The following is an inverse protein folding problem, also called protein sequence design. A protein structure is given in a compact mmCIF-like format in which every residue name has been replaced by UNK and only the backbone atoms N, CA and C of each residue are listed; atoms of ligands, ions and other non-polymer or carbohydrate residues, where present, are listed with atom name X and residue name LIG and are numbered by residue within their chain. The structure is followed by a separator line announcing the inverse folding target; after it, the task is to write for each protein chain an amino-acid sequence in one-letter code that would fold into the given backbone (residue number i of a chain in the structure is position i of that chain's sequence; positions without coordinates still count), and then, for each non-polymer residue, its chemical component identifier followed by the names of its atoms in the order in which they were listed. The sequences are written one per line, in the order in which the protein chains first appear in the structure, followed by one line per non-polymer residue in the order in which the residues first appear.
data_IF_608227631222
#
_entry.id   IF_608227631222
#
_cell.length_a   1.000
_cell.length_b   1.000
_cell.length_c   1.000
_cell.angle_alpha   90.00
_cell.angle_beta   90.00
_cell.angle_gamma   90.00
#
_symmetry.space_group_name_H-M   'P 1'
#
loop_
_entity.id
_entity.type
_entity.pdbx_description
1 polymer ?
#
# COMPACT_ATOMS: atom_id res chain seq x y z
N UNK A 1 6.25 -12.85 -8.08
CA UNK A 1 6.93 -12.06 -7.24
C UNK A 1 6.40 -11.97 -6.04
N UNK A 2 4.44 -11.37 -6.24
CA UNK A 2 3.97 -11.49 -5.12
C UNK A 2 3.65 -12.88 -4.21
N UNK A 3 3.70 -13.88 -5.02
CA UNK A 3 3.07 -14.60 -4.23
C UNK A 3 4.51 -15.30 -3.02
N UNK A 4 5.62 -15.47 -4.27
CA UNK A 4 6.96 -15.91 -3.27
C UNK A 4 7.26 -14.41 -2.08
N UNK A 5 7.19 -13.50 -2.17
CA UNK A 5 7.21 -12.08 -1.28
C UNK A 5 6.12 -12.76 0.02
N UNK A 6 5.03 -13.37 -0.26
CA UNK A 6 3.89 -13.76 0.58
C UNK A 6 4.53 -15.79 1.42
N UNK A 7 5.02 -16.20 0.83
CA UNK A 7 5.61 -17.63 0.83
C UNK A 7 6.34 -16.95 2.36
N UNK A 8 7.67 -16.24 2.02
CA UNK A 8 8.47 -15.58 2.86
C UNK A 8 8.33 -15.09 3.70
N UNK A 9 6.66 -14.18 3.35
CA UNK A 9 6.14 -13.65 4.73
C UNK A 9 5.92 -14.70 5.59
N UNK A 10 5.28 -15.52 5.99
CA UNK A 10 5.01 -16.53 6.39
C UNK A 10 5.84 -17.23 7.53
N UNK A 11 7.36 -17.68 6.45
CA UNK A 11 8.47 -17.70 7.33
C UNK A 11 8.82 -16.81 8.36
N UNK A 12 8.73 -15.68 7.85
CA UNK A 12 9.71 -14.52 8.75
C UNK A 12 8.26 -14.38 10.10
N UNK A 13 6.74 -14.66 10.09
CA UNK A 13 6.11 -14.52 10.50
C UNK A 13 5.99 -15.85 12.25
N UNK A 14 6.96 -16.50 11.86
CA UNK A 14 6.82 -17.72 12.98
C UNK A 14 8.25 -17.31 13.49
N UNK A 15 8.90 -16.03 13.03
CA UNK A 15 10.55 -15.70 14.22
C UNK A 15 9.80 -14.69 15.64
N UNK A 16 9.82 -15.18 16.68
CA UNK A 16 9.82 -14.78 17.96
C UNK A 16 10.11 -12.60 17.94
N UNK A 17 9.47 -12.18 18.41
CA UNK A 17 9.97 -10.82 18.34
C UNK A 17 10.88 -10.22 18.80
N UNK A 18 11.73 -9.40 18.45
CA UNK A 18 12.60 -8.97 18.11
C UNK A 18 13.28 -7.84 20.13
N UNK A 19 12.14 -6.99 20.36
CA UNK A 19 12.09 -6.72 21.57
C UNK A 19 10.52 -6.63 21.41
N UNK A 20 10.16 -6.59 23.11
CA UNK A 20 9.02 -6.17 23.89
C UNK A 20 9.04 -5.24 24.58
N UNK A 21 8.34 -3.75 24.38
CA UNK A 21 8.40 -2.95 25.18
C UNK A 21 7.31 -2.14 25.76
N UNK A 22 6.57 -1.40 26.52
CA UNK A 22 5.65 -0.97 27.37
C UNK A 22 5.64 0.23 27.00
N UNK A 23 4.61 0.81 26.68
CA UNK A 23 4.08 2.60 26.92
C UNK A 23 2.72 2.68 27.06
N UNK A 24 2.39 3.15 28.40
CA UNK A 24 1.08 3.82 29.02
C UNK A 24 0.18 2.06 29.28
N UNK A 25 0.85 1.43 30.00
CA UNK A 25 0.41 0.23 30.08
C UNK A 25 0.33 -0.93 29.15
N UNK A 26 0.27 -0.56 27.51
CA UNK A 26 0.24 -1.31 26.31
C UNK A 26 1.57 -2.32 26.04
N UNK A 27 1.47 -3.16 25.57
CA UNK A 27 2.70 -3.86 25.15
C UNK A 27 2.79 -3.98 23.90
N UNK A 28 3.55 -3.26 23.29
CA UNK A 28 3.97 -3.29 21.63
C UNK A 28 5.46 -4.07 21.40
N UNK A 29 4.91 -4.63 20.30
CA UNK A 29 6.54 -5.61 19.78
C UNK A 29 6.63 -5.67 18.32
N UNK A 30 8.17 -5.89 18.24
CA UNK A 30 8.71 -5.07 16.97
C UNK A 30 9.05 -6.76 16.37
N UNK A 31 8.00 -6.46 15.92
CA UNK A 31 8.29 -7.68 14.92
C UNK A 31 9.52 -7.85 13.55
N UNK A 32 10.21 -8.45 13.22
CA UNK A 32 11.52 -8.37 12.50
C UNK A 32 11.14 -7.97 11.33
N UNK A 33 10.15 -8.78 10.68
CA UNK A 33 9.25 -8.25 9.88
C UNK A 33 8.78 -6.87 9.67
N UNK A 34 7.84 -6.54 10.36
CA UNK A 34 7.82 -5.14 10.38
C UNK A 34 8.63 -3.84 10.26
N UNK A 35 9.67 -4.30 11.08
CA UNK A 35 11.09 -3.53 10.91
C UNK A 35 11.52 -3.31 9.93
N UNK A 36 12.03 -4.60 9.06
CA UNK A 36 12.24 -4.35 7.60
C UNK A 36 11.62 -4.03 6.21
N UNK A 37 10.13 -4.05 6.42
CA UNK A 37 9.04 -3.05 5.55
C UNK A 37 9.28 -2.00 6.15
N UNK A 38 8.79 -1.22 7.55
CA UNK A 38 9.26 0.36 7.87
C UNK A 38 10.44 0.61 7.08
N UNK A 39 11.22 -0.29 7.37
CA UNK A 39 12.99 0.68 6.65
C UNK A 39 13.28 0.31 5.50
N UNK A 40 12.21 -0.30 4.39
CA UNK A 40 12.04 -0.02 3.01
C UNK A 40 11.01 0.64 2.85
N UNK A 41 9.97 1.10 3.41
CA UNK A 41 9.05 2.20 3.06
C UNK A 41 9.86 3.80 3.41
N UNK A 42 10.65 3.56 4.34
CA UNK A 42 11.68 4.50 4.43
C UNK A 42 12.63 4.83 3.73
N UNK A 43 13.37 4.00 3.25
CA UNK A 43 14.49 4.11 1.84
C UNK A 43 14.13 4.62 0.90
N UNK A 44 12.63 4.06 0.34
CA UNK A 44 11.65 4.86 -0.90
C UNK A 44 11.54 5.99 -0.32
N UNK A 45 11.39 6.38 0.72
CA UNK A 45 10.58 7.75 0.71
C UNK A 45 11.92 8.82 0.72
N UNK A 46 13.14 8.51 1.47
CA UNK A 46 14.55 9.18 0.75
C UNK A 46 14.37 9.34 -0.29
N UNK A 47 14.22 8.10 -0.72
CA UNK A 47 15.05 8.35 -2.43
C UNK A 47 13.63 9.34 -3.36
N UNK A 48 12.53 9.05 -2.50
CA UNK A 48 11.86 10.74 -3.79
C UNK A 48 12.14 11.42 -2.96
N UNK A 49 12.51 12.32 -1.87
CA UNK A 49 13.12 13.24 -1.38
C UNK A 49 14.64 13.99 -2.01
N UNK A 50 14.97 13.08 -2.14
CA UNK A 50 16.44 13.51 -3.53
C UNK A 50 16.26 14.36 -4.39
N UNK A 51 16.65 15.55 -4.12
CA UNK A 51 16.38 16.13 -5.48
C UNK A 51 17.06 16.20 -6.83
N UNK A 52 17.85 15.51 -6.63
CA UNK A 52 18.83 15.03 -7.70
C UNK A 52 17.94 13.38 -8.23
N UNK A 53 17.06 12.97 -7.59
CA UNK A 53 16.37 11.97 -8.29
C UNK A 53 14.71 12.40 -8.70
N UNK A 54 14.09 13.65 -8.29
CA UNK A 54 12.98 14.49 -8.24
C UNK A 54 12.51 14.42 -9.73
N UNK A 55 13.59 14.34 -10.72
CA UNK A 55 13.39 14.89 -11.86
C UNK A 55 13.66 13.48 -13.05
N UNK A 56 14.04 12.48 -12.50
CA UNK A 56 14.37 11.51 -12.98
C UNK A 56 13.42 10.22 -13.29
N UNK A 57 12.66 10.04 -14.57
CA UNK A 57 12.02 9.75 -14.39
C UNK A 57 12.41 7.95 -15.14
N UNK A 58 11.95 6.80 -14.58
CA UNK A 58 12.32 5.54 -14.59
C UNK A 58 11.98 5.25 -16.08
N UNK A 59 13.33 4.77 -16.73
CA UNK A 59 13.01 4.32 -18.33
C UNK A 59 12.21 3.61 -18.18
N UNK A 60 11.01 3.05 -19.22
CA UNK A 60 9.72 2.14 -19.81
C UNK A 60 10.34 0.61 -19.44
N UNK A 61 11.85 0.75 -19.54
CA UNK A 61 12.57 -0.48 -19.96
C UNK A 61 12.51 -1.15 -18.81
N UNK A 62 12.33 -0.49 -17.72
CA UNK A 62 12.42 -0.82 -15.96
C UNK A 62 11.03 -0.89 -15.24
N UNK A 63 10.35 -0.95 -15.88
CA UNK A 63 8.72 -0.85 -15.54
C UNK A 63 8.30 -2.39 -15.15
N UNK A 64 8.63 -3.48 -16.20
CA UNK A 64 8.28 -4.61 -15.45
C UNK A 64 8.93 -5.05 -13.95
N UNK A 65 10.49 -4.35 -14.36
CA UNK A 65 11.63 -4.84 -12.98
C UNK A 65 10.88 -4.41 -11.65
N UNK A 66 10.32 -3.32 -11.74
CA UNK A 66 9.73 -2.44 -10.70
C UNK A 66 8.66 -3.05 -10.10
N UNK A 67 7.42 -3.71 -11.55
CA UNK A 67 6.41 -4.33 -11.09
C UNK A 67 6.80 -5.40 -10.21
N UNK A 68 7.73 -6.24 -10.46
CA UNK A 68 7.96 -7.16 -10.37
C UNK A 68 8.56 -7.05 -8.62
N UNK A 69 9.34 -5.86 -8.05
CA UNK A 69 9.60 -5.22 -6.91
C UNK A 69 8.49 -5.41 -6.05
N UNK A 70 8.02 -4.48 -6.65
CA UNK A 70 7.03 -4.02 -5.89
C UNK A 70 5.15 -4.88 -5.42
N UNK A 71 5.47 -5.78 -6.29
CA UNK A 71 4.82 -6.88 -6.23
C UNK A 71 5.24 -7.77 -5.51
N UNK A 72 6.50 -8.01 -4.87
CA UNK A 72 7.26 -9.00 -4.16
C UNK A 72 7.09 -8.37 -2.90
N UNK A 73 7.72 -7.06 -2.71
CA UNK A 73 7.64 -6.15 -1.43
C UNK A 73 6.56 -6.37 -0.86
N UNK A 74 5.32 -6.13 -2.03
CA UNK A 74 3.64 -5.94 -1.50
C UNK A 74 3.27 -7.35 -1.30
N UNK A 75 3.28 -8.41 -1.74
CA UNK A 75 3.31 -9.73 -1.06
C UNK A 75 4.30 -9.99 0.24
N UNK A 76 5.15 -9.50 0.17
CA UNK A 76 6.13 -9.91 1.82
C UNK A 76 5.28 -9.11 2.84
N UNK A 77 4.93 -7.66 2.56
CA UNK A 77 4.29 -7.16 3.57
C UNK A 77 2.78 -6.61 3.45
N UNK A 78 1.99 -6.94 2.85
CA UNK A 78 0.99 -6.17 2.89
C UNK A 78 0.73 -5.23 2.19
N UNK A 79 1.58 -4.29 2.31
CA UNK A 79 1.86 -3.03 1.88
C UNK A 79 2.08 -2.34 0.06
N UNK A 80 1.68 -3.44 -0.47
CA UNK A 80 1.71 -2.77 -2.07
C UNK A 80 0.91 -1.85 -2.65
N UNK A 81 -0.09 -1.07 -1.94
CA UNK A 81 -0.61 -0.32 -2.75
C UNK A 81 0.26 1.06 -2.35
N UNK A 82 1.28 0.90 -1.28
CA UNK A 82 2.11 2.03 -1.02
C UNK A 82 3.56 1.89 -1.70
N UNK A 83 4.36 1.02 -1.93
CA UNK A 83 5.16 0.92 -2.98
C UNK A 83 4.45 0.74 -4.48
N UNK A 84 3.64 0.79 -4.82
CA UNK A 84 2.98 0.68 -5.72
C UNK A 84 2.91 1.93 -6.55
N UNK A 85 2.23 3.08 -5.08
CA UNK A 85 2.30 4.60 -5.49
C UNK A 85 3.57 5.00 -5.84
N UNK A 86 4.56 4.61 -4.82
CA UNK A 86 5.85 5.09 -4.67
C UNK A 86 6.82 4.82 -6.25
N UNK A 87 6.40 4.02 -7.17
CA UNK A 87 6.63 3.37 -8.48
C UNK A 87 6.07 4.04 -9.28
N UNK A 88 4.62 4.34 -9.07
CA UNK A 88 4.26 5.26 -10.53
C UNK A 88 4.39 6.74 -10.42
N UNK A 89 5.09 7.24 -9.22
CA UNK A 89 5.10 8.54 -8.87
C UNK A 89 6.48 8.39 -9.65
N UNK A 90 7.62 8.11 -9.57
CA UNK A 90 8.47 7.80 -10.67
C UNK A 90 8.41 7.63 -12.09
N UNK A 91 7.38 7.08 -12.30
CA UNK A 91 7.19 6.67 -13.92
C UNK A 91 6.77 7.48 -14.91
N UNK A 92 7.11 8.78 -14.48
CA UNK A 92 7.23 10.24 -15.46
C UNK A 92 5.60 10.90 -15.72
N UNK A 93 4.02 9.93 -15.08
CA UNK A 93 2.64 9.79 -15.15
C UNK A 93 2.42 11.66 -14.89
N UNK A 94 1.74 11.64 -15.27
CA UNK A 94 0.29 13.33 -14.32
C UNK A 94 -0.33 12.73 -13.79
N UNK A 95 -0.72 13.57 -13.06
CA UNK A 95 -1.74 12.90 -12.15
C UNK A 95 -3.27 12.20 -12.60
N UNK A 96 -3.69 12.71 -13.61
CA UNK A 96 -4.77 12.03 -14.11
C UNK A 96 -3.88 10.32 -14.48
N UNK A 97 -3.29 10.24 -15.22
CA UNK A 97 -2.74 9.09 -15.44
C UNK A 97 -2.12 8.05 -14.60
N UNK A 98 -1.21 8.92 -13.23
CA UNK A 98 -0.88 8.01 -12.28
C UNK A 98 -2.11 7.52 -11.61
N UNK A 99 -3.20 8.37 -11.19
CA UNK A 99 -4.64 8.05 -10.24
C UNK A 99 -5.17 6.87 -11.13
N UNK A 100 -5.35 7.23 -12.54
CA UNK A 100 -6.19 6.01 -13.68
C UNK A 100 -5.48 5.02 -13.55
N UNK A 101 -4.24 4.78 -13.66
CA UNK A 101 -3.07 3.72 -13.55
C UNK A 101 -3.51 2.62 -12.19
N UNK A 102 -3.48 3.60 -11.30
CA UNK A 102 -3.45 3.19 -9.72
C UNK A 102 -5.06 2.42 -9.18
N UNK A 103 -5.99 2.97 -10.21
CA UNK A 103 -7.13 2.41 -10.04
C UNK A 103 -7.57 1.17 -10.79
N UNK A 104 -7.19 1.38 -11.98
CA UNK A 104 -6.89 -0.04 -12.60
C UNK A 104 -6.36 -1.30 -12.18
N UNK A 105 -5.27 -1.19 -11.81
CA UNK A 105 -4.08 -1.86 -10.97
C UNK A 105 -5.19 -2.42 -9.81
N UNK A 106 -5.92 -1.67 -8.86
CA UNK A 106 -6.57 -1.68 -8.23
C UNK A 106 -7.94 -2.65 -8.00
N UNK A 107 -8.00 -2.40 -9.28
CA UNK A 107 -9.71 -3.10 -9.40
C UNK A 107 -9.35 -4.58 -10.22
N UNK A 108 -8.27 -4.74 -11.16
CA UNK A 108 -7.59 -5.95 -11.50
C UNK A 108 -7.21 -6.84 -10.53
N UNK A 109 -6.47 -6.14 -9.36
CA UNK A 109 -6.40 -7.18 -7.93
C UNK A 109 -7.52 -7.33 -7.05
N UNK A 110 -8.79 -6.30 -7.09
CA UNK A 110 -9.94 -6.52 -6.35
C UNK A 110 -10.86 -7.45 -6.74
N UNK A 111 -10.29 -7.74 -8.14
CA UNK A 111 -11.43 -9.23 -9.07
C UNK A 111 -10.45 -10.17 -8.62
N UNK A 112 -9.20 -10.13 -8.93
CA UNK A 112 -8.50 -11.23 -8.37
C UNK A 112 -8.89 -11.77 -6.77
N UNK A 113 -8.98 -10.59 -5.82
CA UNK A 113 -9.56 -11.12 -4.31
C UNK A 113 -10.55 -11.97 -4.67
N UNK A 114 -11.93 -10.96 -5.24
CA UNK A 114 -13.15 -11.83 -5.06
C UNK A 114 -13.81 -13.13 -5.76
N UNK A 115 -12.68 -13.38 -6.89
CA UNK A 115 -12.63 -14.55 -7.03
C UNK A 115 -12.12 -15.46 -6.35
N UNK A 116 -10.85 -15.19 -5.18
CA UNK A 116 -10.27 -16.24 -4.25
C UNK A 116 -11.32 -16.28 -3.08
N UNK A 117 -11.86 -15.31 -2.97
CA UNK A 117 -12.47 -15.16 -1.11
C UNK A 117 -14.10 -15.90 -1.49
N UNK A 118 -14.40 -16.01 -2.88
CA UNK A 118 -16.02 -16.43 -3.32
C UNK A 118 -16.57 -17.47 -2.62
N UNK A 119 -15.72 -18.16 -2.24
CA UNK A 119 -16.35 -19.85 -1.63
C UNK A 119 -16.31 -19.18 -0.08
N UNK A 120 -16.34 -18.06 0.25
CA UNK A 120 -16.55 -17.69 1.87
C UNK A 120 -17.92 -16.95 1.57
N UNK A 121 -18.73 -15.92 0.67
CA UNK A 121 -19.51 -15.36 0.59
C UNK A 121 -20.80 -15.82 0.84
N UNK A 122 -21.11 -16.78 0.71
CA UNK A 122 -22.48 -17.99 1.28
C UNK A 122 -22.31 -17.77 2.40
N UNK A 123 -21.59 -17.81 3.18
CA UNK A 123 -21.54 -17.75 5.00
C UNK A 123 -21.84 -16.33 4.88
N UNK A 124 -21.24 -15.65 4.60
CA UNK A 124 -20.88 -14.30 5.11
C UNK A 124 -22.28 -13.41 4.30
N UNK A 125 -23.05 -13.65 3.73
CA UNK A 125 -24.64 -13.51 2.96
C UNK A 125 -25.87 -13.97 4.28
N UNK A 126 -25.19 -15.22 4.55
CA UNK A 126 -26.00 -16.05 5.56
C UNK A 126 -26.09 -14.68 7.06
N UNK A 127 -24.94 -14.90 7.38
CA UNK A 127 -24.77 -14.11 8.49
C UNK A 127 -25.07 -12.64 8.56
N UNK A 128 -26.03 -12.09 7.70
CA UNK A 128 -26.75 -10.70 7.34
C UNK A 128 -25.67 -9.43 6.81
N UNK A 129 -24.80 -9.78 6.89
CA UNK A 129 -23.79 -8.88 6.37
C UNK A 129 -24.27 -8.05 5.11
N UNK A 130 -25.49 -7.92 4.53
CA UNK A 130 -25.49 -7.52 3.20
C UNK A 130 -25.64 -5.82 3.40
N UNK A 131 -26.39 -5.69 4.55
CA UNK A 131 -26.65 -4.15 4.38
C UNK A 131 -25.35 -3.40 4.78
N UNK A 132 -24.73 -3.94 5.57
CA UNK A 132 -23.08 -3.16 5.77
C UNK A 132 -22.41 -3.05 4.76
N UNK A 133 -22.41 -4.17 3.54
CA UNK A 133 -21.77 -4.31 1.88
C UNK A 133 -22.21 -3.04 1.28
N UNK A 134 -23.26 -3.01 1.35
CA UNK A 134 -24.46 -1.88 0.66
C UNK A 134 -24.29 -0.54 1.10
N UNK A 135 -24.16 -0.24 2.20
CA UNK A 135 -23.90 1.03 3.33
C UNK A 135 -22.45 1.39 2.93
N UNK A 136 -21.71 0.25 2.75
CA UNK A 136 -19.69 0.91 2.09
C UNK A 136 -19.65 0.55 0.61
N UNK A 137 -20.17 0.31 0.02
CA UNK A 137 -20.08 0.73 -1.41
C UNK A 137 -20.89 2.04 -1.69
N UNK A 138 -21.82 2.45 -0.86
CA UNK A 138 -22.21 4.03 -1.34
C UNK A 138 -21.72 4.96 -0.57
N UNK A 139 -20.79 4.76 0.69
CA UNK A 139 -20.05 5.50 0.67
C UNK A 139 -18.81 4.96 0.26
N UNK A 140 -18.00 4.28 -0.51
CA UNK A 140 -17.29 4.49 -1.33
C UNK A 140 -17.66 4.54 -2.67
N UNK A 141 -18.93 4.98 -3.41
CA UNK A 141 -19.21 6.23 -4.64
C UNK A 141 -18.77 7.35 -4.01
N UNK A 142 -19.62 7.76 -2.79
CA UNK A 142 -19.52 8.89 -2.50
C UNK A 142 -18.03 9.46 -2.37
N UNK A 143 -17.21 8.86 -1.67
CA UNK A 143 -15.63 9.08 -1.70
C UNK A 143 -14.99 9.37 -2.68
N UNK A 144 -14.84 8.12 -3.70
CA UNK A 144 -14.73 8.50 -5.00
C UNK A 144 -15.09 9.84 -5.79
N UNK A 145 -16.48 9.89 -5.89
CA UNK A 145 -17.20 11.58 -6.56
C UNK A 145 -16.54 12.10 -5.82
N UNK A 146 -16.67 12.36 -4.50
CA UNK A 146 -16.20 13.40 -3.59
C UNK A 146 -14.12 13.55 -4.32
N UNK A 147 -13.67 12.36 -4.20
CA UNK A 147 -12.23 12.63 -4.66
C UNK A 147 -11.84 13.17 -5.61
N UNK A 148 -12.73 12.61 -7.09
CA UNK A 148 -12.64 12.58 -8.37
C UNK A 148 -12.76 14.34 -8.69
N UNK A 149 -13.37 15.43 -8.05
CA UNK A 149 -13.70 16.57 -7.80
C UNK A 149 -12.36 17.34 -7.38
N UNK A 150 -11.91 16.87 -6.06
CA UNK A 150 -10.86 17.51 -5.62
C UNK A 150 -9.64 17.44 -6.25
N UNK A 151 -9.30 16.09 -6.63
CA UNK A 151 -8.30 16.28 -7.19
C UNK A 151 -8.07 16.87 -8.83
N UNK A 152 -9.43 17.80 -9.29
CA UNK A 152 -9.11 18.38 -10.21
C UNK A 152 -8.33 19.82 -9.66
N UNK A 153 -8.47 20.94 -8.23
CA UNK A 153 -7.91 21.19 -7.79
C UNK A 153 -7.18 21.61 -6.95
N UNK A 154 -6.44 20.69 -7.10
CA UNK A 154 -4.84 19.88 -6.60
C UNK A 154 -4.05 19.97 -7.32
N UNK A 155 -2.77 20.35 -7.00
CA UNK A 155 -1.24 20.16 -7.74
C UNK A 155 -0.73 18.62 -7.51
N UNK A 156 -0.09 18.47 -8.52
CA UNK A 156 0.34 16.67 -8.61
C UNK A 156 1.41 16.99 -6.97
N UNK A 157 2.00 17.81 -7.04
CA UNK A 157 3.16 18.24 -5.77
C UNK A 157 2.84 18.11 -4.49
N UNK A 158 1.21 18.57 -4.31
CA UNK A 158 0.45 17.90 -3.08
C UNK A 158 0.33 16.98 -2.98
N UNK A 159 -0.18 16.05 -3.96
CA UNK A 159 -0.37 14.36 -3.79
C UNK A 159 0.46 13.81 -3.63
N UNK A 160 1.88 14.12 -3.65
CA UNK A 160 3.49 13.56 -3.67
C UNK A 160 3.56 14.44 -2.12
N UNK A 161 2.91 15.27 -1.75
CA UNK A 161 3.57 15.43 0.03
C UNK A 161 2.61 14.83 1.09
N UNK A 162 1.11 14.74 0.39
CA UNK A 162 0.40 13.84 1.42
C UNK A 162 0.96 12.28 1.43
N UNK A 163 1.07 11.76 -0.07
CA UNK A 163 1.72 10.58 0.38
C UNK A 163 2.94 10.03 0.96
N UNK A 164 3.88 11.72 0.45
CA UNK A 164 5.06 10.77 1.61
C UNK A 164 5.05 10.97 2.74
N UNK A 165 4.25 12.04 3.71
CA UNK A 165 3.78 11.94 4.96
C UNK A 165 3.48 10.65 5.37
N UNK A 166 1.77 10.63 4.80
CA UNK A 166 1.36 9.55 5.12
C UNK A 166 2.50 8.07 4.77
N UNK A 167 3.25 7.93 4.45
CA UNK A 167 4.02 6.68 4.33
C UNK A 167 5.22 6.63 5.12
N UNK A 168 5.45 8.14 5.66
CA UNK A 168 6.60 8.37 6.91
C UNK A 168 5.50 7.70 7.99
N UNK A 169 5.08 8.31 8.23
CA UNK A 169 4.36 7.98 9.41
C UNK A 169 4.21 6.28 9.73
N UNK A 170 3.78 5.78 8.30
CA UNK A 170 3.67 4.04 8.51
C UNK A 170 4.60 3.49 8.72
N UNK A 171 5.60 4.40 7.77
CA UNK A 171 6.93 3.27 8.11
C UNK A 171 7.63 3.55 9.27
N UNK A 172 7.46 4.99 10.23
CA UNK A 172 8.20 4.87 11.50
C UNK A 172 6.82 3.46 12.55
N UNK A 173 5.71 3.70 12.52
CA UNK A 173 4.80 3.20 12.74
C UNK A 173 5.30 1.45 12.75
N UNK A 174 5.59 1.28 11.78
CA UNK A 174 6.05 -0.67 11.45
C UNK A 174 7.19 -0.72 12.14
N UNK A 175 8.19 0.69 12.29
CA UNK A 175 9.82 -0.16 12.87
C UNK A 175 9.67 0.35 14.41
N UNK A 176 8.59 1.11 14.78
CA UNK A 176 8.24 1.10 16.41
C UNK A 176 7.35 -0.07 17.00
N UNK A 177 6.66 -0.76 16.29
CA UNK A 177 5.64 -1.50 16.59
C UNK A 177 4.68 -1.24 17.06
N UNK A 178 4.76 0.04 17.09
CA UNK A 178 2.86 0.67 17.31
C UNK A 178 1.65 0.14 16.46
N UNK A 179 1.98 -0.29 15.02
CA UNK A 179 1.19 -0.51 14.20
C UNK A 179 2.08 -2.04 13.70
#
# INVERSE_FOLDING_TARGET
AAVIGAVILVWFSDMTSLLSYQIFGHLYEIEPVKGIIGLLILGFLVLEWLPALKGMAIDKKYLPLGGALSGFFGGLSGHQGALRSMFLLKAGLNKESFIATGVVIASLVDISRLLVYSSKFERAFAEGYVSYLLTAIIFAFIGAFMGSRLLKKITMNFVQAVVSILLLVIGIGLISGII
#
